data_IF_467505667498
#
_entry.id   IF_467505667498
#
_cell.length_a   1.000
_cell.length_b   1.000
_cell.length_c   1.000
_cell.angle_alpha   90.00
_cell.angle_beta   90.00
_cell.angle_gamma   90.00
#
_symmetry.space_group_name_H-M   'P 1'
#
loop_
_entity.id
_entity.type
_entity.pdbx_description
1 polymer ?
#
# COMPACT_ATOMS: atom_id res chain seq x y z
N UNK A 1 -20.88 26.50 24.85
CA UNK A 1 -20.23 27.20 25.82
C UNK A 1 -18.76 26.55 24.89
N UNK A 2 -18.31 27.89 24.29
CA UNK A 2 -16.83 27.87 23.52
C UNK A 2 -15.93 28.17 24.58
N UNK A 3 -14.66 27.09 24.44
CA UNK A 3 -13.20 27.43 24.92
C UNK A 3 -12.15 27.15 24.18
N UNK A 4 -11.54 28.29 23.31
CA UNK A 4 -10.39 29.12 23.68
C UNK A 4 -9.10 28.09 22.86
N UNK A 5 -9.06 28.51 21.25
CA UNK A 5 -7.27 28.60 20.50
C UNK A 5 -6.25 28.41 22.38
N UNK A 6 -5.44 27.52 21.61
CA UNK A 6 -4.18 28.34 21.45
C UNK A 6 -3.09 27.45 20.76
N UNK A 7 -2.51 27.77 19.56
CA UNK A 7 -1.75 28.34 18.85
C UNK A 7 -0.03 28.28 18.94
N UNK A 8 0.14 27.05 18.56
CA UNK A 8 2.08 27.17 19.10
C UNK A 8 2.72 26.91 17.85
N UNK A 9 3.23 28.32 16.95
CA UNK A 9 3.78 27.99 15.77
C UNK A 9 5.19 27.60 16.30
N UNK A 10 5.83 26.34 16.07
CA UNK A 10 7.67 25.91 16.09
C UNK A 10 7.99 26.40 14.71
N UNK A 11 8.87 27.22 14.13
CA UNK A 11 9.30 27.59 13.01
C UNK A 11 10.97 27.38 13.56
N UNK A 12 12.11 26.71 13.01
CA UNK A 12 13.23 26.93 12.84
C UNK A 12 13.87 26.55 11.40
N UNK A 13 13.98 27.16 11.18
CA UNK A 13 15.17 27.22 9.64
C UNK A 13 16.39 26.65 10.48
N UNK A 14 17.23 26.35 9.93
CA UNK A 14 18.82 26.16 9.64
C UNK A 14 19.30 25.88 8.43
N UNK A 15 19.58 27.21 7.98
CA UNK A 15 20.96 26.73 6.44
C UNK A 15 22.40 27.09 6.93
N UNK A 16 23.02 26.03 6.71
CA UNK A 16 24.70 26.22 6.50
C UNK A 16 24.87 26.30 5.49
N UNK A 17 25.54 27.26 4.62
CA UNK A 17 26.39 27.51 3.37
C UNK A 17 27.90 26.93 4.39
N UNK A 18 28.89 26.05 2.53
CA UNK A 18 30.04 26.62 3.10
C UNK A 18 30.53 26.18 1.78
N UNK A 19 31.54 27.17 1.37
CA UNK A 19 32.32 27.72 -0.06
C UNK A 19 33.22 26.76 -0.06
N UNK A 20 33.42 26.67 -1.49
CA UNK A 20 35.10 26.81 -2.30
C UNK A 20 36.09 25.47 -1.73
N UNK A 21 36.64 24.78 -2.06
CA UNK A 21 37.73 24.81 -2.38
C UNK A 21 37.98 23.92 -3.93
N UNK A 22 38.99 24.67 -4.53
CA UNK A 22 39.46 23.90 -5.80
C UNK A 22 40.66 22.76 -5.66
N UNK A 23 40.74 21.67 -5.71
CA UNK A 23 41.84 20.96 -6.53
C UNK A 23 41.98 19.43 -7.03
N UNK A 24 41.97 19.33 -8.16
CA UNK A 24 42.35 18.30 -8.70
C UNK A 24 43.99 18.01 -9.59
N UNK A 25 44.75 16.87 -9.32
CA UNK A 25 44.39 15.84 -9.68
C UNK A 25 45.23 14.18 -9.68
N UNK A 26 44.55 13.51 -9.87
CA UNK A 26 44.95 11.87 -9.66
C UNK A 26 45.02 11.39 -8.34
N UNK A 27 44.67 9.99 -8.31
CA UNK A 27 44.67 8.54 -9.08
C UNK A 27 43.18 7.99 -8.88
N UNK A 28 43.17 7.49 -10.00
CA UNK A 28 42.47 6.22 -10.08
C UNK A 28 42.61 5.17 -10.00
N UNK A 29 42.35 5.00 -8.56
CA UNK A 29 42.12 3.41 -7.63
C UNK A 29 40.70 3.47 -7.14
N UNK A 30 39.86 2.43 -7.85
CA UNK A 30 38.46 2.28 -7.69
C UNK A 30 38.68 1.54 -6.21
N UNK A 31 38.53 1.87 -4.87
CA UNK A 31 38.22 1.39 -4.04
C UNK A 31 36.94 0.78 -3.96
N UNK A 32 36.60 0.10 -4.35
CA UNK A 32 35.39 -0.27 -4.07
C UNK A 32 34.86 -1.17 -2.80
N UNK A 33 33.76 -0.90 -2.21
CA UNK A 33 33.34 -0.74 -0.99
C UNK A 33 33.56 -2.93 -0.55
N UNK A 34 35.25 -2.70 0.06
CA UNK A 34 34.96 -4.13 0.28
C UNK A 34 35.12 -4.45 2.15
N UNK A 35 34.36 -4.97 2.52
CA UNK A 35 34.35 -5.08 4.15
C UNK A 35 35.57 -6.15 4.28
N UNK A 36 36.09 -5.85 5.40
CA UNK A 36 37.49 -6.72 5.82
C UNK A 36 36.53 -7.72 7.12
N UNK A 37 36.76 -8.79 6.53
CA UNK A 37 35.64 -9.50 7.75
C UNK A 37 36.70 -10.46 8.49
N UNK A 38 37.07 -11.21 9.49
CA UNK A 38 37.60 -12.26 10.07
C UNK A 38 38.03 -13.28 8.81
N UNK A 39 37.59 -13.50 7.98
CA UNK A 39 37.62 -14.55 7.14
C UNK A 39 37.85 -13.92 5.79
N UNK A 40 38.12 -12.96 5.98
CA UNK A 40 38.65 -12.03 4.67
C UNK A 40 37.58 -11.15 3.98
N UNK A 41 38.52 -10.48 2.66
CA UNK A 41 37.48 -9.01 2.31
C UNK A 41 36.31 -9.78 1.40
N UNK A 42 34.97 -9.28 1.89
CA UNK A 42 33.71 -9.23 1.43
C UNK A 42 33.08 -8.24 0.60
N UNK A 43 32.94 -8.25 -0.97
CA UNK A 43 32.11 -6.91 -0.93
C UNK A 43 30.92 -6.97 -0.76
N UNK A 44 30.23 -5.53 -0.51
CA UNK A 44 28.92 -5.07 0.07
C UNK A 44 28.33 -5.67 -0.95
N UNK A 45 27.08 -6.47 -1.35
CA UNK A 45 25.90 -6.58 -1.64
C UNK A 45 25.11 -5.39 -1.26
N UNK A 46 25.11 -3.94 -2.37
CA UNK A 46 24.23 -3.47 -2.50
C UNK A 46 22.65 -3.79 -3.06
N UNK A 47 21.74 -4.13 -1.94
CA UNK A 47 20.61 -4.90 -2.04
C UNK A 47 20.07 -4.52 -3.74
N UNK A 48 19.82 -4.82 -4.72
CA UNK A 48 18.66 -4.27 -5.62
C UNK A 48 17.50 -3.80 -4.96
N UNK A 49 17.16 -2.96 -5.80
CA UNK A 49 15.39 -2.42 -5.24
C UNK A 49 14.40 -3.62 -5.35
N UNK A 50 13.95 -3.78 -4.27
CA UNK A 50 12.92 -4.73 -4.32
C UNK A 50 12.04 -4.62 -5.19
N UNK A 51 11.95 -5.67 -6.37
CA UNK A 51 10.71 -5.57 -7.43
C UNK A 51 9.60 -5.10 -6.85
N UNK A 52 8.86 -4.14 -7.19
CA UNK A 52 7.07 -3.55 -6.70
C UNK A 52 6.71 -5.14 -7.08
N UNK A 53 5.96 -5.43 -5.94
CA UNK A 53 4.80 -6.76 -6.40
C UNK A 53 3.85 -6.16 -6.43
N UNK A 54 3.74 -6.28 -8.32
CA UNK A 54 2.44 -5.98 -8.72
C UNK A 54 1.55 -6.86 -8.00
N UNK A 55 0.38 -6.02 -7.09
CA UNK A 55 -0.62 -6.64 -6.22
C UNK A 55 -1.59 -7.37 -7.22
N UNK A 56 -1.61 -8.33 -8.12
CA UNK A 56 -2.84 -9.80 -8.99
C UNK A 56 -3.18 -9.39 -8.00
N UNK A 57 -4.69 -9.16 -8.77
CA UNK A 57 -6.16 -8.82 -7.87
C UNK A 57 -6.76 -10.46 -7.91
N UNK A 58 -5.82 -10.21 -6.45
CA UNK A 58 -6.48 -11.51 -5.92
C UNK A 58 -7.51 -10.83 -4.79
N UNK A 59 -8.62 -11.83 -4.68
CA UNK A 59 -9.95 -12.15 -3.95
C UNK A 59 -9.69 -11.69 -2.82
N UNK A 60 -10.20 -10.47 -1.61
CA UNK A 60 -9.83 -9.99 -0.77
C UNK A 60 -9.88 -10.83 0.20
N UNK A 61 -8.87 -11.07 1.18
CA UNK A 61 -9.03 -12.30 2.24
C UNK A 61 -9.23 -11.99 2.93
N UNK A 62 -10.37 -10.98 3.16
CA UNK A 62 -10.87 -10.30 4.43
C UNK A 62 -12.39 -9.75 3.93
N UNK A 63 -13.35 -10.51 4.23
CA UNK A 63 -14.63 -9.77 4.05
C UNK A 63 -15.29 -8.96 4.93
N UNK A 64 -15.55 -7.66 4.55
CA UNK A 64 -15.97 -6.72 5.12
C UNK A 64 -17.56 -6.24 5.37
N UNK A 65 -18.23 -6.32 6.67
CA UNK A 65 -19.47 -5.57 6.29
C UNK A 65 -19.67 -4.70 7.75
N UNK A 66 -20.54 -3.72 7.11
CA UNK A 66 -20.60 -2.49 7.61
C UNK A 66 -21.91 -2.34 8.89
N UNK A 67 -22.38 -2.78 9.54
CA UNK A 67 -23.84 -2.48 10.64
C UNK A 67 -23.57 -1.43 11.13
N UNK A 68 -24.51 -0.23 11.22
CA UNK A 68 -24.59 0.41 11.67
C UNK A 68 -23.08 1.33 11.80
N UNK A 69 -22.60 1.46 13.02
CA UNK A 69 -21.02 2.25 13.26
C UNK A 69 -19.92 0.74 13.75
N UNK A 70 -20.06 -0.26 13.27
CA UNK A 70 -19.22 -1.58 13.81
C UNK A 70 -18.85 -1.89 12.12
N UNK A 71 -17.80 -2.26 11.89
CA UNK A 71 -17.29 -3.20 10.91
C UNK A 71 -17.05 -3.94 11.67
N UNK A 72 -17.75 -5.46 11.12
CA UNK A 72 -17.55 -6.86 10.50
C UNK A 72 -16.74 -7.12 9.58
N UNK A 73 -15.84 -7.85 10.60
CA UNK A 73 -14.23 -8.47 9.45
C UNK A 73 -14.72 -10.10 9.80
N UNK A 74 -14.95 -10.51 8.66
CA UNK A 74 -14.65 -11.46 8.20
C UNK A 74 -13.66 -12.86 7.77
N UNK A 75 -12.62 -13.00 7.75
CA UNK A 75 -11.71 -13.67 7.33
C UNK A 75 -11.58 -15.56 7.10
N UNK A 76 -11.18 -15.90 6.29
CA UNK A 76 -11.10 -17.59 6.11
C UNK A 76 -9.66 -18.31 6.04
N UNK A 77 -9.81 -18.97 6.91
CA UNK A 77 -8.69 -19.60 7.72
C UNK A 77 -8.71 -21.29 7.87
N UNK A 78 -7.47 -22.18 7.50
CA UNK A 78 -7.84 -23.49 7.02
C UNK A 78 -8.56 -23.78 8.17
N UNK A 79 -8.68 -23.91 9.42
CA UNK A 79 -9.35 -23.74 10.75
C UNK A 79 -10.86 -23.82 10.49
N UNK A 80 -11.42 -22.65 9.51
CA UNK A 80 -12.69 -22.13 9.80
C UNK A 80 -12.89 -20.90 9.49
N UNK A 81 -13.86 -20.23 10.18
CA UNK A 81 -13.85 -18.88 10.11
C UNK A 81 -13.61 -17.91 11.15
N UNK A 82 -12.93 -16.77 10.97
CA UNK A 82 -12.16 -16.19 12.36
C UNK A 82 -13.45 -14.87 11.77
N UNK A 83 -14.34 -14.14 13.00
CA UNK A 83 -14.76 -13.00 12.79
C UNK A 83 -14.43 -12.13 14.08
N UNK A 84 -14.10 -10.82 13.69
CA UNK A 84 -14.09 -9.86 14.76
C UNK A 84 -14.39 -8.30 14.57
N UNK A 85 -15.05 -8.20 15.53
CA UNK A 85 -16.00 -6.24 15.20
C UNK A 85 -15.40 -5.23 15.98
N UNK A 86 -15.29 -4.18 14.87
CA UNK A 86 -14.24 -2.97 15.33
C UNK A 86 -15.52 -1.55 15.21
N UNK A 87 -15.88 -0.69 15.93
CA UNK A 87 -16.60 0.51 16.15
C UNK A 87 -15.56 0.87 15.37
N UNK A 88 -16.12 1.77 14.08
CA UNK A 88 -15.27 2.81 12.99
C UNK A 88 -14.90 4.03 14.05
N UNK A 89 -14.63 4.15 15.00
CA UNK A 89 -13.80 5.30 15.57
C UNK A 89 -12.51 4.59 16.44
N UNK A 90 -12.74 3.08 16.63
CA UNK A 90 -11.37 2.53 16.90
C UNK A 90 -10.79 1.93 15.74
N UNK A 91 -11.13 2.38 14.95
CA UNK A 91 -10.27 1.40 13.02
C UNK A 91 -8.66 1.59 13.23
N UNK A 92 -7.71 0.74 12.99
CA UNK A 92 -6.48 0.66 13.24
C UNK A 92 -6.06 1.12 11.56
N UNK A 93 -5.24 1.62 11.01
CA UNK A 93 -4.61 2.01 10.02
C UNK A 93 -4.72 0.71 8.77
N UNK A 94 -4.34 -0.63 9.72
CA UNK A 94 -4.04 -2.13 8.52
C UNK A 94 -5.55 -2.17 8.34
N UNK A 95 -6.60 -1.69 9.78
CA UNK A 95 -7.94 -2.26 8.97
C UNK A 95 -8.96 -1.27 8.36
N UNK A 96 -8.50 0.10 8.34
CA UNK A 96 -8.75 1.16 7.20
C UNK A 96 -8.37 0.49 6.00
N UNK A 97 -7.27 0.02 5.41
CA UNK A 97 -6.58 -0.47 4.39
C UNK A 97 -7.20 -1.71 3.71
N UNK A 98 -7.65 -2.85 4.82
CA UNK A 98 -8.89 -3.87 4.31
C UNK A 98 -10.24 -3.45 3.92
N UNK A 99 -10.74 -2.13 4.08
CA UNK A 99 -12.25 -1.55 4.05
C UNK A 99 -11.59 -1.36 2.51
N UNK A 100 -10.99 -0.51 2.05
CA UNK A 100 -10.73 0.26 0.72
C UNK A 100 -10.14 -1.09 -0.01
N UNK A 101 -9.67 -1.99 0.36
CA UNK A 101 -9.17 -3.00 -0.47
C UNK A 101 -10.44 -4.00 -1.07
N UNK A 102 -11.15 -4.21 0.47
CA UNK A 102 -12.64 -4.76 0.17
C UNK A 102 -13.64 -3.52 -1.01
N UNK A 103 -13.93 -2.43 -0.56
CA UNK A 103 -14.15 -1.34 -1.64
C UNK A 103 -14.06 -1.59 -3.57
N UNK A 104 -12.63 -1.55 -3.57
CA UNK A 104 -12.01 -1.46 -5.02
C UNK A 104 -12.30 -2.93 -5.31
N UNK A 105 -12.66 -4.20 -4.72
CA UNK A 105 -12.99 -5.39 -5.30
C UNK A 105 -14.87 -5.47 -5.44
N UNK A 106 -15.44 -4.56 -4.63
CA UNK A 106 -16.92 -4.58 -4.68
C UNK A 106 -17.14 -3.75 -6.23
N UNK A 107 -16.45 -2.74 -6.16
CA UNK A 107 -16.37 -1.94 -7.60
C UNK A 107 -15.95 -2.41 -9.04
N UNK A 108 -15.09 -3.67 -8.79
CA UNK A 108 -14.65 -4.19 -10.12
C UNK A 108 -15.61 -5.55 -10.07
N UNK A 109 -15.92 -6.18 -9.44
CA UNK A 109 -17.11 -7.26 -9.43
C UNK A 109 -18.26 -6.45 -9.92
N UNK A 110 -19.33 -5.14 -9.58
CA UNK A 110 -19.70 -5.17 -9.73
C UNK A 110 -19.94 -4.41 -11.49
N UNK A 111 -18.65 -3.89 -11.99
CA UNK A 111 -18.55 -3.43 -13.41
C UNK A 111 -18.45 -5.06 -14.09
N UNK A 112 -18.06 -5.97 -13.84
CA UNK A 112 -18.58 -7.34 -14.19
C UNK A 112 -19.64 -8.10 -14.38
N UNK A 113 -20.36 -7.80 -13.41
CA UNK A 113 -21.84 -8.03 -13.18
C UNK A 113 -22.67 -7.43 -14.35
N UNK A 114 -22.74 -6.29 -14.85
CA UNK A 114 -22.93 -5.59 -16.19
C UNK A 114 -23.35 -6.68 -17.20
N UNK A 115 -24.61 -7.00 -17.11
CA UNK A 115 -25.21 -8.38 -18.17
C UNK A 115 -24.48 -8.07 -19.75
N UNK A 116 -23.93 -8.73 -20.66
CA UNK A 116 -23.66 -8.73 -21.83
C UNK A 116 -24.75 -8.95 -22.13
N UNK A 117 -25.60 -7.74 -22.75
CA UNK A 117 -27.02 -8.16 -23.58
C UNK A 117 -27.09 -8.95 -24.10
N UNK A 118 -27.78 -9.72 -24.40
CA UNK A 118 -28.28 -10.86 -25.06
C UNK A 118 -28.44 -10.98 -26.47
N UNK A 119 -27.59 -11.25 -27.61
CA UNK A 119 -28.06 -10.90 -28.80
C UNK A 119 -29.67 -11.22 -28.86
N UNK A 120 -30.94 -10.13 -29.53
CA UNK A 120 -31.90 -10.10 -29.70
C UNK A 120 -31.86 -11.45 -30.67
N UNK A 121 -33.25 -12.05 -29.92
CA UNK A 121 -33.61 -13.13 -30.99
C UNK A 121 -34.15 -12.71 -32.07
N UNK A 122 -33.57 -12.83 -33.20
CA UNK A 122 -33.79 -12.57 -34.90
C UNK A 122 -35.03 -13.11 -34.86
N UNK A 123 -36.09 -12.61 -35.08
CA UNK A 123 -37.61 -12.94 -35.67
C UNK A 123 -37.19 -13.62 -37.51
N UNK A 124 -36.94 -14.86 -37.68
CA UNK A 124 -37.26 -15.00 -39.52
C UNK A 124 -38.84 -14.81 -39.61
N UNK A 125 -38.59 -13.86 -40.97
CA UNK A 125 -39.61 -13.41 -41.34
C UNK A 125 -40.82 -15.12 -41.71
N UNK A 126 -41.72 -14.99 -41.43
CA UNK A 126 -42.78 -15.98 -41.95
C UNK A 126 -43.32 -15.96 -43.21
N UNK A 127 -42.89 -17.09 -43.87
CA UNK A 127 -43.62 -16.56 -45.64
C UNK A 127 -44.53 -17.36 -45.45
#
# INVERSE_FOLDING_TARGET
MFRIFMLVTLSAALVFGAEADKDKPADTASSGDTVQTPFGPAKKQTAAPKPAVRRTASKPLVKVALEGDTYTFTRQTPFGSQTWKRATADLSADEKKLIADQEEWDAHKAEQAKPKAAPAPTEKPQS
#
